data_IF_479239424471
#
_entry.id   IF_479239424471
#
_cell.length_a   1.000
_cell.length_b   1.000
_cell.length_c   1.000
_cell.angle_alpha   90.00
_cell.angle_beta   90.00
_cell.angle_gamma   90.00
#
_symmetry.space_group_name_H-M   'P 1'
#
loop_
_entity.id
_entity.type
_entity.pdbx_description
1 polymer ?
#
# COMPACT_ATOMS: atom_id res chain seq x y z
N UNK A 1 -14.50 25.02 8.29
CA UNK A 1 -14.95 23.37 8.01
C UNK A 1 -13.87 22.51 7.01
N UNK A 2 -13.56 21.35 7.70
CA UNK A 2 -12.54 20.23 7.28
C UNK A 2 -13.54 19.97 5.70
N UNK A 3 -12.68 20.03 4.38
CA UNK A 3 -13.13 19.64 3.09
C UNK A 3 -12.78 17.70 3.83
N UNK A 4 -13.97 17.54 2.61
CA UNK A 4 -14.65 15.62 2.56
C UNK A 4 -13.05 14.83 2.07
N UNK A 5 -12.40 13.87 2.71
CA UNK A 5 -11.35 13.11 1.98
C UNK A 5 -11.95 12.95 0.52
N UNK A 6 -10.29 13.54 -0.31
CA UNK A 6 -10.73 12.56 -1.76
C UNK A 6 -9.65 11.78 -1.80
N UNK A 7 -10.22 10.36 -2.35
CA UNK A 7 -9.26 9.51 -2.67
C UNK A 7 -9.09 8.77 -4.24
N UNK A 8 -8.22 8.24 -4.31
CA UNK A 8 -8.08 7.08 -5.25
C UNK A 8 -7.96 6.04 -4.96
N UNK A 9 -8.52 5.29 -5.79
CA UNK A 9 -8.43 3.79 -5.96
C UNK A 9 -7.66 3.31 -7.30
N UNK A 10 -6.18 2.71 -6.92
CA UNK A 10 -5.86 1.77 -8.28
C UNK A 10 -5.59 -0.10 -8.33
N UNK A 11 -6.25 -0.21 -8.94
CA UNK A 11 -5.88 -2.14 -8.55
C UNK A 11 -4.43 -2.52 -9.01
N UNK A 12 -4.42 -3.54 -10.00
CA UNK A 12 -2.75 -3.94 -10.37
C UNK A 12 -1.74 -3.02 -11.12
N UNK A 13 -0.95 -2.60 -10.67
CA UNK A 13 0.06 -1.61 -10.94
C UNK A 13 0.81 -2.45 -11.70
N UNK A 14 1.53 -3.70 -11.27
CA UNK A 14 2.53 -4.85 -11.90
C UNK A 14 3.76 -3.62 -12.10
N UNK A 15 4.40 -2.84 -11.43
CA UNK A 15 5.33 -2.18 -11.28
C UNK A 15 5.16 -1.09 -12.11
N UNK A 16 4.09 -0.50 -12.87
CA UNK A 16 4.44 0.37 -14.18
C UNK A 16 3.82 1.71 -13.04
N UNK A 17 4.82 2.02 -12.69
CA UNK A 17 5.06 3.51 -11.57
C UNK A 17 4.60 4.67 -12.09
N UNK A 18 5.31 5.14 -13.07
CA UNK A 18 5.40 6.50 -14.34
C UNK A 18 4.22 6.17 -14.90
N UNK A 19 3.78 4.92 -15.47
CA UNK A 19 2.11 5.22 -15.98
C UNK A 19 1.16 5.15 -14.61
N UNK A 20 1.44 4.88 -13.81
CA UNK A 20 0.53 5.13 -12.70
C UNK A 20 0.78 6.67 -12.19
N UNK A 21 2.14 7.10 -11.73
CA UNK A 21 1.83 8.85 -11.34
C UNK A 21 1.99 9.59 -12.81
N UNK A 22 2.04 9.14 -13.44
CA UNK A 22 1.51 10.07 -14.89
C UNK A 22 -0.15 10.33 -14.61
N UNK A 23 -0.72 9.16 -14.87
CA UNK A 23 -1.71 9.07 -14.78
C UNK A 23 -2.78 9.85 -13.46
N UNK A 24 -2.24 9.51 -12.56
CA UNK A 24 -2.58 10.28 -11.11
C UNK A 24 -2.45 11.46 -11.16
N UNK A 25 -1.31 12.19 -11.72
CA UNK A 25 -0.75 13.81 -11.76
C UNK A 25 -1.52 14.66 -12.86
N UNK A 26 -2.45 14.12 -13.67
CA UNK A 26 -3.36 14.12 -14.63
C UNK A 26 -4.77 14.34 -13.83
N UNK A 27 -5.30 13.50 -13.06
CA UNK A 27 -6.11 12.98 -12.59
C UNK A 27 -6.35 14.09 -11.55
N UNK A 28 -5.61 14.34 -11.12
CA UNK A 28 -5.32 15.65 -9.40
C UNK A 28 -5.45 16.97 -10.39
N UNK A 29 -5.14 17.20 -11.80
CA UNK A 29 -5.02 18.31 -11.97
C UNK A 29 -6.25 18.76 -12.06
N UNK A 30 -7.07 17.90 -12.96
CA UNK A 30 -8.57 17.59 -13.42
C UNK A 30 -9.42 17.98 -12.86
N UNK A 31 -9.53 17.25 -11.68
CA UNK A 31 -10.62 16.58 -10.99
C UNK A 31 -10.03 17.12 -9.57
N UNK A 32 -8.73 17.02 -8.90
CA UNK A 32 -8.31 17.10 -7.56
C UNK A 32 -8.57 18.48 -6.63
N UNK A 33 -7.69 18.85 -5.72
CA UNK A 33 -7.02 17.84 -5.32
C UNK A 33 -7.59 16.60 -4.46
N UNK A 34 -6.57 15.56 -4.73
CA UNK A 34 -6.79 14.25 -3.97
C UNK A 34 -5.59 14.47 -2.58
N UNK A 35 -6.33 13.72 -2.11
CA UNK A 35 -5.54 13.33 -0.38
C UNK A 35 -4.41 12.26 -0.53
N UNK A 36 -5.07 10.85 -0.91
CA UNK A 36 -4.33 10.06 -0.84
C UNK A 36 -4.73 8.60 -2.02
N UNK A 37 -3.50 8.01 -2.35
CA UNK A 37 -3.95 7.21 -3.87
C UNK A 37 -3.55 5.67 -2.63
N UNK A 38 -4.89 4.72 -2.63
CA UNK A 38 -4.48 3.49 -2.70
C UNK A 38 -4.34 2.41 -3.57
N UNK A 39 -3.08 1.32 -3.47
CA UNK A 39 -3.05 0.73 -4.66
C UNK A 39 -3.65 -0.95 -4.20
N UNK A 40 -4.38 -1.29 -4.54
CA UNK A 40 -5.02 -2.63 -4.19
C UNK A 40 -4.84 -4.27 -4.53
N UNK A 41 -3.93 -3.62 -6.02
CA UNK A 41 -3.77 -5.10 -6.61
C UNK A 41 -2.06 -5.19 -6.35
N UNK A 42 -1.73 -6.35 -7.65
CA UNK A 42 -0.53 -6.54 -7.25
C UNK A 42 0.35 -5.20 -7.65
N UNK A 43 1.10 -5.11 -6.67
CA UNK A 43 2.13 -3.71 -6.38
C UNK A 43 3.61 -3.39 -7.57
N UNK A 44 4.10 -4.44 -7.36
CA UNK A 44 5.50 -5.39 -7.65
C UNK A 44 5.21 -6.10 -9.56
N UNK A 45 6.58 -5.48 -9.40
CA UNK A 45 6.39 -6.23 -11.47
C UNK A 45 6.00 -7.75 -11.46
N UNK A 46 6.17 -8.25 -12.41
CA UNK A 46 5.69 -10.13 -12.80
C UNK A 46 7.07 -10.14 -13.60
N UNK A 47 7.78 -9.24 -14.02
CA UNK A 47 8.95 -9.20 -15.19
C UNK A 47 10.18 -8.37 -14.95
N UNK A 48 11.52 -8.83 -14.85
CA UNK A 48 12.85 -8.05 -14.54
C UNK A 48 12.60 -6.38 -14.95
N UNK A 49 12.17 -6.45 -16.08
CA UNK A 49 12.00 -5.08 -17.60
C UNK A 49 11.69 -4.04 -16.22
N UNK A 50 10.95 -4.29 -15.35
CA UNK A 50 10.28 -3.23 -14.77
C UNK A 50 10.92 -3.12 -12.88
N UNK A 51 12.08 -3.61 -12.64
CA UNK A 51 12.49 -3.45 -11.53
C UNK A 51 12.91 -1.84 -11.68
N UNK A 52 13.64 -1.81 -12.90
CA UNK A 52 14.57 -0.72 -12.73
C UNK A 52 14.19 0.58 -12.53
N UNK A 53 12.28 0.47 -13.41
CA UNK A 53 11.59 1.82 -13.06
C UNK A 53 11.29 1.70 -11.73
N UNK A 54 11.16 0.86 -10.88
CA UNK A 54 10.59 1.09 -9.41
C UNK A 54 11.41 1.11 -8.50
N UNK A 55 12.84 0.83 -8.73
CA UNK A 55 13.96 1.60 -7.78
C UNK A 55 14.51 2.63 -8.35
N UNK A 56 13.79 3.60 -9.37
CA UNK A 56 13.90 4.83 -9.49
C UNK A 56 13.42 5.71 -8.86
N UNK A 57 12.24 5.34 -8.12
CA UNK A 57 11.21 5.75 -7.26
C UNK A 57 11.88 5.65 -5.93
N UNK A 58 12.26 4.42 -5.67
CA UNK A 58 13.07 4.06 -4.03
C UNK A 58 14.19 4.69 -3.98
N UNK A 59 15.00 5.01 -4.90
CA UNK A 59 15.92 6.13 -5.08
C UNK A 59 15.81 7.37 -5.09
N UNK A 60 14.70 7.96 -5.13
CA UNK A 60 14.18 8.96 -5.48
C UNK A 60 14.34 10.11 -6.44
N UNK A 61 14.70 9.22 -7.36
CA UNK A 61 15.26 9.40 -8.97
C UNK A 61 14.38 10.10 -9.23
N UNK A 62 12.77 9.41 -9.04
CA UNK A 62 11.49 10.11 -9.30
C UNK A 62 10.66 10.60 -8.36
N UNK A 63 9.58 11.52 -8.55
CA UNK A 63 8.93 11.90 -7.68
C UNK A 63 7.38 10.81 -7.39
N UNK A 64 6.67 10.88 -6.44
CA UNK A 64 5.59 10.79 -6.32
C UNK A 64 4.11 11.61 -6.00
N UNK A 65 3.88 11.69 -6.45
CA UNK A 65 2.81 13.14 -6.45
C UNK A 65 1.63 12.95 -5.63
N UNK A 66 1.48 11.94 -4.50
CA UNK A 66 0.85 12.20 -3.75
C UNK A 66 0.72 11.13 -2.73
N UNK A 67 0.64 11.12 -1.03
CA UNK A 67 0.51 10.12 -0.60
C UNK A 67 -0.02 8.84 -1.25
N UNK A 68 0.85 7.69 -1.30
CA UNK A 68 0.22 6.21 -1.77
C UNK A 68 0.64 5.34 -1.36
N UNK A 69 0.05 4.72 -0.24
CA UNK A 69 -0.48 3.39 0.33
C UNK A 69 -0.47 2.25 -0.80
N UNK A 70 -0.06 0.87 -0.18
CA UNK A 70 -0.44 -0.09 -1.28
C UNK A 70 -0.34 -1.09 0.08
N UNK A 71 -1.67 -2.39 -0.62
CA UNK A 71 -0.93 -3.86 -0.26
C UNK A 71 -0.41 -4.43 -1.54
N UNK A 72 -0.51 -5.34 -1.62
CA UNK A 72 0.13 -6.18 -2.91
C UNK A 72 1.45 -6.44 -2.93
N UNK A 73 2.01 -7.17 -1.61
CA UNK A 73 3.22 -7.32 -1.10
C UNK A 73 4.28 -8.52 -1.96
N UNK A 74 3.75 -8.95 -2.82
CA UNK A 74 4.48 -9.85 -4.21
C UNK A 74 4.49 -9.53 -5.54
N UNK A 75 5.17 -10.40 -5.67
CA UNK A 75 5.82 -10.12 -7.18
C UNK A 75 7.47 -10.21 -7.26
N UNK A 76 8.07 -9.88 -8.53
CA UNK A 76 9.53 -9.82 -8.55
C UNK A 76 10.25 -8.61 -8.05
N UNK A 77 11.31 -8.50 -6.37
CA UNK A 77 12.11 -7.61 -6.26
C UNK A 77 11.30 -7.36 -4.89
N UNK A 78 9.56 -7.76 -4.57
CA UNK A 78 9.25 -7.61 -3.17
C UNK A 78 10.05 -8.08 -1.97
N UNK A 79 10.34 -9.22 -1.87
CA UNK A 79 11.29 -9.45 -1.17
C UNK A 79 12.11 -9.10 -0.50
N UNK A 80 12.84 -8.46 -1.42
CA UNK A 80 14.48 -7.41 -1.15
C UNK A 80 14.02 -6.37 -0.87
N UNK A 81 12.68 -5.66 -1.57
CA UNK A 81 12.58 -4.01 -1.09
C UNK A 81 11.97 -4.10 0.11
N UNK A 82 11.40 -4.92 0.68
CA UNK A 82 10.27 -5.28 1.52
C UNK A 82 10.99 -5.23 2.74
N UNK A 83 11.96 -6.28 2.58
CA UNK A 83 13.26 -6.58 3.68
C UNK A 83 13.57 -5.14 4.31
N UNK A 84 14.46 -4.70 3.16
CA UNK A 84 15.10 -3.39 3.48
C UNK A 84 14.21 -2.57 4.20
N UNK A 85 12.81 -2.41 3.12
CA UNK A 85 12.35 -1.59 4.23
C UNK A 85 11.63 -1.86 5.68
N UNK A 86 11.50 -3.13 5.95
CA UNK A 86 11.32 -3.61 7.49
C UNK A 86 12.47 -3.18 8.45
N UNK A 87 13.91 -3.17 7.73
CA UNK A 87 14.67 -3.41 8.69
C UNK A 87 15.18 -1.73 8.73
N UNK A 88 14.68 -0.72 8.71
CA UNK A 88 14.79 0.59 8.40
C UNK A 88 14.06 1.39 9.93
N UNK A 89 15.15 2.15 10.33
CA UNK A 89 15.30 2.60 11.51
C UNK A 89 13.59 3.33 12.19
N UNK A 90 13.18 3.96 11.28
CA UNK A 90 12.09 4.71 10.89
C UNK A 90 10.93 4.28 10.74
N UNK A 91 11.19 2.74 10.01
CA UNK A 91 10.13 1.84 10.45
C UNK A 91 10.06 0.64 11.71
N UNK A 92 10.85 1.26 12.33
CA UNK A 92 10.65 0.08 14.23
C UNK A 92 9.60 0.11 15.06
N UNK A 93 9.65 -0.78 15.32
CA UNK A 93 8.38 -0.52 16.54
C UNK A 93 6.83 -1.42 15.31
N UNK A 94 5.80 -0.90 16.17
CA UNK A 94 4.51 -1.52 15.70
C UNK A 94 3.77 -0.85 15.00
N UNK A 95 3.41 -0.67 14.17
CA UNK A 95 3.04 0.20 12.51
C UNK A 95 1.59 -0.37 12.18
N UNK A 96 0.65 0.17 12.11
CA UNK A 96 -0.45 -0.61 11.37
C UNK A 96 -1.08 0.80 10.37
N UNK A 97 -0.32 2.13 10.30
CA UNK A 97 -0.41 2.92 9.03
C UNK A 97 0.80 2.90 8.55
N UNK A 98 1.69 2.09 8.16
CA UNK A 98 2.27 1.75 7.03
C UNK A 98 4.04 1.76 7.21
N UNK A 99 4.75 1.21 6.79
CA UNK A 99 6.17 0.60 6.72
C UNK A 99 6.52 2.15 5.61
N UNK A 100 7.33 3.09 5.74
CA UNK A 100 7.89 4.00 4.61
C UNK A 100 8.66 3.32 3.79
N UNK A 101 8.69 3.52 2.47
CA UNK A 101 9.19 2.49 1.27
C UNK A 101 10.28 3.65 1.21
N UNK A 102 9.48 5.20 0.79
CA UNK A 102 10.26 6.06 0.50
C UNK A 102 9.54 7.29 0.20
N UNK A 103 9.85 8.69 -0.03
CA UNK A 103 8.79 9.59 0.36
C UNK A 103 7.78 9.44 -0.88
N UNK A 104 6.55 9.75 0.11
CA UNK A 104 5.18 9.68 -0.12
C UNK A 104 4.57 7.88 -1.13
N UNK A 105 5.21 6.81 -0.29
CA UNK A 105 5.09 5.25 -0.33
C UNK A 105 5.23 5.15 0.92
N UNK A 106 4.18 4.01 1.00
CA UNK A 106 3.96 3.36 2.30
C UNK A 106 3.37 1.89 2.09
N UNK A 107 4.27 0.87 2.22
CA UNK A 107 3.54 -0.39 2.66
C UNK A 107 2.81 -0.62 3.97
N UNK A 108 1.43 -1.41 3.63
CA UNK A 108 0.48 -1.66 4.71
C UNK A 108 0.71 -3.42 4.62
N UNK A 109 1.78 -3.64 5.38
CA UNK A 109 2.14 -4.94 5.67
C UNK A 109 0.91 -5.60 6.52
N UNK A 110 0.50 -7.00 6.35
CA UNK A 110 0.20 -7.99 6.58
C UNK A 110 -1.51 -7.54 7.02
N UNK A 111 -2.62 -7.26 7.99
CA UNK A 111 -3.68 -6.96 8.32
C UNK A 111 -3.82 -5.82 9.21
N UNK A 112 -4.32 -4.96 9.29
CA UNK A 112 -4.64 -3.84 10.30
C UNK A 112 -5.39 -3.15 9.82
N UNK A 113 -5.45 -1.72 10.89
CA UNK A 113 -6.68 -0.79 11.06
C UNK A 113 -6.30 0.61 11.17
N UNK A 114 -6.18 1.15 10.55
CA UNK A 114 -5.76 2.67 10.80
C UNK A 114 -6.75 3.65 10.41
N UNK A 115 -6.34 5.26 11.20
CA UNK A 115 -7.42 6.55 10.34
C UNK A 115 -6.22 7.00 9.88
N UNK A 116 -7.05 7.68 8.61
CA UNK A 116 -6.48 8.42 7.50
C UNK A 116 -7.44 9.38 7.16
N UNK A 117 -6.99 10.99 7.02
CA UNK A 117 -7.56 11.57 7.10
C UNK A 117 -9.15 12.12 7.19
N UNK A 118 -9.20 11.22 8.77
CA UNK A 118 -10.90 11.37 9.35
C UNK A 118 -10.94 9.35 8.99
N UNK A 119 -10.90 8.91 8.16
CA UNK A 119 -11.52 7.40 7.83
C UNK A 119 -10.81 6.46 8.37
N UNK A 120 -11.49 5.77 8.96
CA UNK A 120 -11.12 4.43 9.40
C UNK A 120 -11.29 3.14 8.21
N UNK A 121 -9.76 3.35 8.17
CA UNK A 121 -8.96 2.07 6.99
C UNK A 121 -9.00 0.90 7.40
N UNK A 122 -9.19 -0.55 7.05
CA UNK A 122 -8.77 -1.66 7.46
C UNK A 122 -8.01 -2.27 5.98
N UNK A 123 -7.45 -3.09 6.32
CA UNK A 123 -6.98 -3.66 5.00
C UNK A 123 -6.21 -5.17 5.77
N UNK A 124 -6.14 -6.37 4.75
CA UNK A 124 -5.78 -7.06 4.47
C UNK A 124 -4.47 -8.07 3.43
N UNK A 125 -3.25 -7.41 3.30
CA UNK A 125 -2.81 -7.78 2.21
C UNK A 125 -1.83 -8.95 2.40
N UNK A 126 -1.63 -9.31 0.61
CA UNK A 126 -1.07 -10.77 0.31
C UNK A 126 -2.21 -11.50 -0.26
N UNK A 127 -1.68 -12.69 -0.93
CA UNK A 127 -2.47 -14.24 -1.19
C UNK A 127 -2.66 -14.84 -0.17
N UNK A 128 -4.14 -15.16 -0.32
CA UNK A 128 -4.19 -16.73 0.91
C UNK A 128 -3.01 -17.74 0.50
N UNK A 129 -2.54 -18.16 1.77
CA UNK A 129 -2.34 -19.07 1.71
C UNK A 129 -1.87 -19.90 3.01
N UNK A 130 -1.30 -20.95 3.29
CA UNK A 130 -1.47 -21.94 3.97
C UNK A 130 0.45 -22.12 4.41
N UNK A 131 1.39 -21.83 3.29
CA UNK A 131 2.63 -22.56 3.56
C UNK A 131 3.03 -21.22 2.54
N UNK A 132 3.07 -20.01 2.69
CA UNK A 132 2.94 -19.07 2.42
C UNK A 132 5.35 -18.41 2.23
N UNK A 133 5.18 -17.67 1.46
CA UNK A 133 6.85 -16.69 1.61
C UNK A 133 6.05 -15.57 2.66
N UNK A 134 7.81 -15.21 3.43
CA UNK A 134 7.27 -14.10 4.83
C UNK A 134 6.39 -13.20 4.12
N UNK A 135 6.55 -12.90 2.75
CA UNK A 135 5.89 -11.52 2.43
C UNK A 135 4.91 -11.96 1.51
N UNK A 136 3.69 -10.87 1.00
CA UNK A 136 2.79 -11.41 0.06
C UNK A 136 1.62 -12.27 -0.03
N UNK A 137 1.49 -13.16 1.39
CA UNK A 137 0.56 -13.66 1.71
C UNK A 137 0.23 -13.75 3.78
N UNK A 138 -1.15 -14.01 3.24
CA UNK A 138 -1.94 -14.02 4.64
C UNK A 138 -2.89 -15.54 4.38
N UNK A 139 -2.94 -15.69 6.29
CA UNK A 139 -2.85 -17.03 6.87
C UNK A 139 -4.83 -16.63 7.18
N UNK A 140 -5.96 -17.31 7.97
CA UNK A 140 -6.89 -18.02 8.15
C UNK A 140 -6.16 -16.94 9.56
N UNK A 141 -5.65 -17.07 10.39
CA UNK A 141 -4.73 -16.65 11.74
C UNK A 141 -5.08 -14.77 11.38
N UNK A 142 -4.49 -14.06 10.24
CA UNK A 142 -4.54 -12.57 10.16
C UNK A 142 -5.95 -12.70 9.26
N UNK A 143 -6.68 -12.97 8.89
CA UNK A 143 -8.03 -13.32 8.69
C UNK A 143 -9.28 -12.82 10.45
N UNK A 144 -8.66 -13.62 11.15
CA UNK A 144 -9.55 -13.36 12.44
C UNK A 144 -8.80 -11.94 13.13
N UNK A 145 -7.51 -12.27 13.43
CA UNK A 145 -6.53 -10.81 13.52
C UNK A 145 -7.15 -9.48 13.36
N UNK A 146 -7.65 -9.54 11.65
CA UNK A 146 -9.14 -8.46 11.43
C UNK A 146 -9.96 -8.24 11.64
N UNK A 147 -10.77 -9.42 11.77
CA UNK A 147 -11.81 -9.57 12.21
C UNK A 147 -12.10 -9.04 13.64
N UNK A 148 -10.88 -9.40 14.61
CA UNK A 148 -10.79 -8.66 16.24
C UNK A 148 -10.81 -7.17 16.03
N UNK A 149 -10.04 -6.95 15.21
CA UNK A 149 -10.09 -5.58 14.65
C UNK A 149 -11.10 -4.66 14.49
N UNK A 150 -11.78 -5.37 14.14
CA UNK A 150 -13.26 -4.69 12.95
C UNK A 150 -14.55 -4.88 14.15
N UNK A 151 -14.37 -5.64 15.49
CA UNK A 151 -15.50 -5.73 16.18
C UNK A 151 -15.03 -4.36 17.07
N UNK A 152 -14.23 -3.73 17.51
CA UNK A 152 -14.02 -2.93 18.18
C UNK A 152 -14.78 -1.72 17.36
N UNK A 153 -15.52 -1.02 18.85
CA UNK A 153 -16.67 0.39 18.41
C UNK A 153 -16.35 1.39 17.46
N UNK A 154 -17.24 1.18 16.57
CA UNK A 154 -16.37 2.40 15.32
C UNK A 154 -17.10 1.52 13.62
N UNK A 155 -16.84 2.47 13.03
CA UNK A 155 -17.36 2.10 11.36
C UNK A 155 -15.70 1.91 11.09
N UNK A 156 -16.09 0.74 9.73
CA UNK A 156 -14.64 0.68 9.10
C UNK A 156 -15.59 1.43 7.51
N UNK A 157 -14.85 2.12 7.33
CA UNK A 157 -14.74 3.53 5.80
C UNK A 157 -14.66 2.14 4.91
N UNK A 158 -13.19 1.89 5.29
CA UNK A 158 -12.53 1.50 3.41
C UNK A 158 -12.10 0.14 4.23
N UNK A 159 -12.34 -1.05 3.36
CA UNK A 159 -11.36 -2.19 3.37
C UNK A 159 -10.75 -2.65 2.21
N UNK A 160 -9.34 -2.71 2.51
CA UNK A 160 -8.25 -2.71 1.10
C UNK A 160 -8.01 -4.05 1.39
N UNK A 161 -8.34 -5.33 0.30
CA UNK A 161 -8.35 -6.03 0.06
C UNK A 161 -8.19 -6.75 -1.03
N UNK A 162 -7.38 -7.69 -1.56
CA UNK A 162 -7.13 -8.41 -3.01
C UNK A 162 -7.90 -10.06 -2.96
N UNK A 163 -8.86 -9.96 -4.34
CA UNK A 163 -9.01 -11.74 -4.29
C UNK A 163 -7.92 -12.82 -4.19
#
# INVERSE_FOLDING_TARGET
MVSPPRLLLCGDVFGRLSQLFKRVSSVNKSAGPFDVLFCVGQFFPDSPDRLDEFMDYVEGRSQIPLPTYFIGDYGLGAAKVLSAASRNHGNAGFKMDGLKICENLYWLKGSGKFKLHGLSVAYLSGRQSVEGPQFGTYSNDDVDALRALAEEPGVVDILLTYP
#
